data_IF_733791490863
#
_entry.id   IF_733791490863
#
_cell.length_a   1.000
_cell.length_b   1.000
_cell.length_c   1.000
_cell.angle_alpha   90.00
_cell.angle_beta   90.00
_cell.angle_gamma   90.00
#
_symmetry.space_group_name_H-M   'P 1'
#
loop_
_entity.id
_entity.type
_entity.pdbx_description
1 polymer ?
#
# COMPACT_ATOMS: atom_id res chain seq x y z
N UNK A 1 -5.48 13.02 8.04
CA UNK A 1 -5.86 12.40 6.88
C UNK A 1 -4.73 10.79 8.06
N UNK A 2 -5.45 9.69 7.82
CA UNK A 2 -5.05 8.54 8.12
C UNK A 2 -4.51 7.42 6.65
N UNK A 3 -3.28 7.33 6.53
CA UNK A 3 -3.01 6.86 4.90
C UNK A 3 -2.28 5.77 5.52
N UNK A 4 -2.35 4.30 4.97
CA UNK A 4 -1.70 3.11 5.06
C UNK A 4 -0.55 3.24 3.79
N UNK A 5 0.64 2.86 3.80
CA UNK A 5 1.99 2.72 3.08
C UNK A 5 2.46 1.22 3.11
N UNK A 6 2.51 0.66 1.93
CA UNK A 6 3.24 -0.46 1.85
C UNK A 6 4.05 -0.89 0.42
N UNK A 7 4.53 -2.27 0.15
CA UNK A 7 5.10 -2.22 -1.03
C UNK A 7 5.75 -3.88 -1.22
N UNK A 8 6.49 -4.34 -1.96
CA UNK A 8 6.92 -5.12 -1.86
C UNK A 8 6.91 -6.57 -1.47
N UNK A 9 5.33 -6.57 -1.68
CA UNK A 9 4.68 -8.02 -1.42
C UNK A 9 4.83 -9.00 -2.31
N UNK A 10 5.44 -9.12 -3.41
CA UNK A 10 6.24 -10.23 -3.96
C UNK A 10 5.26 -11.31 -4.26
N UNK A 11 3.48 -11.25 -4.38
CA UNK A 11 3.03 -12.43 -4.75
C UNK A 11 2.39 -13.01 -3.18
N UNK A 12 2.84 -12.39 -2.03
CA UNK A 12 2.38 -13.40 -0.46
C UNK A 12 0.90 -12.79 -0.24
N UNK A 13 0.23 -13.83 -0.75
CA UNK A 13 -1.51 -13.37 -0.22
C UNK A 13 -1.69 -13.50 0.79
N UNK A 14 -1.02 -13.99 1.62
CA UNK A 14 -1.41 -14.02 3.11
C UNK A 14 -0.92 -12.56 4.07
N UNK A 15 0.10 -11.86 3.28
CA UNK A 15 0.57 -10.80 4.40
C UNK A 15 -0.26 -9.80 3.05
N UNK A 16 -0.84 -10.24 1.97
CA UNK A 16 -1.85 -8.75 1.48
C UNK A 16 -2.63 -8.97 2.43
N UNK A 17 -3.34 -9.94 2.51
CA UNK A 17 -4.76 -10.06 3.76
C UNK A 17 -4.39 -9.22 4.56
N UNK A 18 -4.03 -9.74 5.31
CA UNK A 18 -3.11 -9.19 6.74
C UNK A 18 -2.94 -7.68 6.68
N UNK A 19 -2.21 -7.19 5.83
CA UNK A 19 -2.35 -5.53 5.06
C UNK A 19 -3.39 -5.06 5.35
N UNK A 20 -4.24 -5.55 4.06
CA UNK A 20 -5.48 -4.81 4.06
C UNK A 20 -6.71 -4.48 5.00
N UNK A 21 -6.48 -6.11 6.16
CA UNK A 21 -7.25 -5.88 7.42
C UNK A 21 -6.46 -4.96 8.78
N UNK A 22 -5.41 -4.72 8.53
CA UNK A 22 -5.14 -3.89 8.96
C UNK A 22 -5.19 -2.41 8.68
N UNK A 23 -4.53 -1.80 7.23
CA UNK A 23 -5.47 -0.80 7.22
C UNK A 23 -7.07 -0.71 7.07
N UNK A 24 -8.09 -1.68 7.45
CA UNK A 24 -9.54 -1.27 7.18
C UNK A 24 -9.06 -1.30 9.14
N UNK A 25 -8.80 -2.41 10.10
CA UNK A 25 -8.85 -1.75 11.53
C UNK A 25 -8.21 -0.44 12.14
N UNK A 26 -7.30 0.22 11.09
CA UNK A 26 -6.98 1.22 11.30
C UNK A 26 -7.79 2.44 10.64
N UNK A 27 -8.57 2.59 9.92
CA UNK A 27 -9.65 3.24 8.73
C UNK A 27 -8.90 4.32 8.51
N UNK A 28 -7.91 3.53 7.58
CA UNK A 28 -7.06 4.48 6.38
C UNK A 28 -7.90 5.22 5.63
N UNK A 29 -8.03 6.07 5.49
CA UNK A 29 -8.52 6.94 4.13
C UNK A 29 -8.46 6.40 2.72
N UNK A 30 -7.03 6.18 2.38
CA UNK A 30 -6.10 5.62 1.12
C UNK A 30 -4.91 4.80 1.52
N UNK A 31 -4.84 3.80 0.99
CA UNK A 31 -3.60 3.36 0.60
C UNK A 31 -2.28 3.36 -0.49
N UNK A 32 -1.43 3.64 -0.18
CA UNK A 32 -0.24 3.95 -0.84
C UNK A 32 0.83 2.56 -1.01
N UNK A 33 1.30 2.22 -2.15
CA UNK A 33 1.84 1.21 -2.85
C UNK A 33 2.96 1.85 -3.52
N UNK A 34 3.96 1.35 -3.16
CA UNK A 34 5.43 1.47 -3.93
C UNK A 34 6.02 0.62 -4.80
N UNK A 35 4.89 -0.41 -5.02
CA UNK A 35 5.33 -1.31 -6.34
C UNK A 35 5.85 -2.51 -5.67
N UNK A 36 6.49 -3.44 -6.99
CA UNK A 36 6.32 -4.99 -6.87
C UNK A 36 5.01 -6.06 -6.20
N UNK A 37 4.11 -5.55 -6.32
CA UNK A 37 2.82 -6.87 -6.87
C UNK A 37 3.24 -7.65 -7.56
N UNK A 38 3.95 -7.87 -8.54
CA UNK A 38 4.78 -8.47 -9.07
C UNK A 38 3.10 -9.60 -10.13
N UNK A 39 2.46 -9.91 -9.53
CA UNK A 39 1.35 -11.21 -10.44
C UNK A 39 -0.31 -10.67 -10.70
N UNK A 40 -0.81 -10.77 -11.00
CA UNK A 40 -2.15 -10.26 -11.17
C UNK A 40 -3.26 -11.20 -10.41
N UNK A 41 -2.77 -12.16 -9.36
CA UNK A 41 -3.74 -13.37 -9.07
C UNK A 41 -3.26 -12.46 -7.31
N UNK A 42 -2.52 -11.31 -7.64
CA UNK A 42 -2.00 -10.86 -6.02
C UNK A 42 -3.33 -9.74 -5.81
N UNK A 43 -3.81 -9.26 -6.77
CA UNK A 43 -5.14 -8.27 -7.23
C UNK A 43 -6.44 -8.45 -6.08
N UNK A 44 -6.72 -9.89 -6.28
CA UNK A 44 -8.16 -9.99 -5.34
C UNK A 44 -8.06 -9.65 -3.69
N UNK A 45 -7.15 -9.95 -3.29
CA UNK A 45 -7.39 -9.36 -1.63
C UNK A 45 -7.33 -7.77 -1.89
N UNK A 46 -6.68 -7.32 -2.41
CA UNK A 46 -6.49 -6.07 -2.69
C UNK A 46 -8.18 -5.06 -2.62
N UNK A 47 -8.75 -5.97 -3.36
CA UNK A 47 -10.04 -5.47 -3.53
C UNK A 47 -10.74 -5.22 -2.36
N UNK A 48 -10.55 -5.90 -1.07
CA UNK A 48 -10.97 -5.42 0.37
C UNK A 48 -10.27 -4.78 0.73
N UNK A 49 -10.10 -3.61 0.69
CA UNK A 49 -9.87 -2.32 1.35
C UNK A 49 -10.62 -1.44 0.95
N UNK A 50 -11.39 -0.82 2.29
CA UNK A 50 -12.51 0.26 2.35
C UNK A 50 -12.12 1.40 2.02
N UNK A 51 -11.02 1.59 1.37
CA UNK A 51 -10.26 3.16 0.69
C UNK A 51 -9.42 3.00 -0.62
N UNK A 52 -10.00 4.26 -1.35
CA UNK A 52 -8.76 4.19 -2.56
C UNK A 52 -7.61 3.50 -2.21
N UNK A 53 -7.41 2.62 -3.94
CA UNK A 53 -5.87 2.69 -3.54
C UNK A 53 -5.14 3.79 -4.71
N UNK A 54 -3.65 4.00 -4.66
CA UNK A 54 -2.53 4.69 -5.43
C UNK A 54 -1.33 4.07 -5.11
N UNK A 55 -0.90 3.77 -5.94
CA UNK A 55 0.53 3.12 -6.77
C UNK A 55 1.09 3.39 -7.93
N UNK A 56 2.51 3.18 -8.06
CA UNK A 56 3.17 2.90 -9.17
C UNK A 56 3.76 1.53 -9.40
N UNK A 57 4.13 0.97 -10.26
CA UNK A 57 4.81 -0.32 -10.53
C UNK A 57 6.18 -0.01 -9.96
N UNK A 58 6.69 -1.04 -9.72
CA UNK A 58 8.19 -1.59 -9.50
C UNK A 58 9.07 -2.21 -10.27
N UNK A 59 9.83 -2.87 -10.40
CA UNK A 59 10.88 -3.34 -11.36
C UNK A 59 10.19 -4.83 -11.56
N UNK A 60 9.71 -5.58 -10.69
CA UNK A 60 9.21 -6.80 -10.97
C UNK A 60 7.89 -7.14 -11.72
N UNK A 61 7.16 -6.08 -12.13
CA UNK A 61 5.85 -6.11 -12.54
C UNK A 61 5.90 -6.35 -14.12
N UNK A 62 6.11 -7.84 -14.67
CA UNK A 62 6.44 -8.45 -15.97
C UNK A 62 4.69 -8.24 -16.83
N UNK A 63 3.51 -7.99 -16.35
CA UNK A 63 2.12 -7.93 -16.64
C UNK A 63 1.75 -6.44 -16.47
N UNK A 64 1.90 -5.41 -16.34
CA UNK A 64 1.17 -4.51 -16.56
C UNK A 64 -0.18 -3.80 -16.57
N UNK A 65 -0.74 -4.25 -17.95
CA UNK A 65 -1.82 -4.51 -19.05
C UNK A 65 -2.60 -4.83 -17.82
N UNK A 66 -2.36 -6.41 -17.26
CA UNK A 66 -3.12 -7.09 -16.84
C UNK A 66 -3.41 -6.26 -15.71
N UNK A 67 -1.86 -6.12 -14.77
CA UNK A 67 -2.45 -5.40 -13.37
C UNK A 67 -3.73 -4.31 -13.14
N UNK A 68 -2.93 -3.04 -14.08
CA UNK A 68 -3.86 -2.13 -14.67
C UNK A 68 -5.43 -2.34 -14.44
N UNK A 69 -5.41 -3.44 -15.30
CA UNK A 69 -7.13 -3.66 -15.82
C UNK A 69 -7.59 -4.68 -14.41
N UNK A 70 -6.62 -5.04 -13.53
CA UNK A 70 -7.66 -5.93 -11.95
C UNK A 70 -7.75 -4.60 -11.40
N UNK A 71 -6.37 -3.76 -11.06
CA UNK A 71 -6.67 -2.73 -10.11
C UNK A 71 -7.94 -1.40 -9.85
N UNK A 72 -8.30 -1.35 -11.41
CA UNK A 72 -9.52 -0.49 -11.62
C UNK A 72 -10.73 -0.42 -11.01
N UNK A 73 -11.41 -1.09 -10.27
CA UNK A 73 -11.98 -1.44 -9.20
C UNK A 73 -11.71 -0.59 -7.99
N UNK A 74 -10.37 -0.62 -7.69
CA UNK A 74 -10.18 0.03 -6.53
C UNK A 74 -9.18 1.11 -6.30
N UNK A 75 -8.44 0.87 -7.16
CA UNK A 75 -7.66 2.87 -7.48
C UNK A 75 -6.88 2.95 -8.68
N UNK A 76 -5.18 3.29 -8.96
CA UNK A 76 -4.70 4.10 -9.51
C UNK A 76 -2.90 3.19 -9.87
N UNK A 77 -2.89 2.87 -10.58
CA UNK A 77 -1.35 1.91 -10.55
C UNK A 77 -0.85 2.63 -11.95
N UNK A 78 0.34 3.22 -11.69
CA UNK A 78 1.08 4.40 -12.94
C UNK A 78 2.45 3.87 -12.89
N UNK A 79 3.46 4.19 -13.66
CA UNK A 79 4.60 4.18 -13.99
C UNK A 79 5.19 5.43 -12.92
N UNK A 80 6.49 5.11 -12.19
CA UNK A 80 7.44 5.77 -11.57
C UNK A 80 7.75 6.56 -12.68
N UNK A 81 7.48 7.97 -12.15
CA UNK A 81 7.26 8.82 -10.81
C UNK A 81 5.58 9.07 -11.00
N UNK A 82 5.11 8.50 -9.75
CA UNK A 82 3.67 8.67 -10.14
C UNK A 82 3.05 9.46 -8.68
N UNK A 83 2.42 10.90 -9.87
CA UNK A 83 2.14 11.99 -8.51
C UNK A 83 0.84 11.56 -8.07
N UNK A 84 0.03 12.04 -7.06
CA UNK A 84 -1.03 11.86 -6.57
C UNK A 84 -1.44 13.42 -5.52
N UNK A 85 -2.32 13.61 -5.51
CA UNK A 85 -2.87 14.73 -4.79
C UNK A 85 -3.93 13.72 -3.54
N UNK A 86 -3.77 13.75 -2.15
CA UNK A 86 -4.71 13.27 -1.47
C UNK A 86 -5.97 14.29 -1.36
N UNK A 87 -6.66 13.45 -0.35
CA UNK A 87 -8.19 14.22 -0.36
C UNK A 87 -7.90 15.65 0.30
N UNK A 88 -6.68 15.87 1.41
CA UNK A 88 -6.61 16.77 2.15
C UNK A 88 -5.76 17.86 1.64
N UNK A 89 -5.56 17.86 0.45
CA UNK A 89 -4.58 18.27 -0.60
C UNK A 89 -3.51 18.11 -0.58
N UNK A 90 -2.65 17.25 0.52
CA UNK A 90 -1.36 16.68 0.41
C UNK A 90 -0.74 15.70 -0.52
N UNK A 91 -0.20 16.64 -1.65
CA UNK A 91 1.21 16.06 -2.59
C UNK A 91 1.90 14.98 -2.57
N UNK A 92 2.15 13.96 -2.79
CA UNK A 92 2.31 12.77 -2.93
C UNK A 92 3.04 12.20 -4.12
N UNK A 93 4.32 11.69 -4.04
CA UNK A 93 4.88 11.07 -5.56
C UNK A 93 5.45 9.49 -4.97
N UNK A 94 4.87 9.05 -5.57
CA UNK A 94 5.31 7.28 -5.21
C UNK A 94 6.45 6.98 -6.26
N UNK A 95 7.57 6.49 -5.83
CA UNK A 95 8.49 5.76 -6.66
C UNK A 95 8.84 4.23 -6.05
N UNK A 96 9.62 3.49 -7.20
CA UNK A 96 9.69 2.36 -6.65
C UNK A 96 11.07 2.17 -5.96
N UNK A 97 11.81 3.05 -6.50
CA UNK A 97 13.46 3.25 -6.68
C UNK A 97 14.09 4.38 -6.46
N UNK A 98 14.46 5.05 -5.07
CA UNK A 98 14.57 6.21 -4.66
C UNK A 98 15.22 6.92 -5.89
N UNK A 99 15.83 6.37 -6.51
CA UNK A 99 16.78 7.01 -7.45
C UNK A 99 15.80 7.68 -8.85
N UNK A 100 14.78 7.71 -8.07
CA UNK A 100 13.41 7.90 -9.75
C UNK A 100 12.95 9.15 -9.24
N UNK A 101 13.31 9.44 -8.46
CA UNK A 101 13.16 11.18 -7.77
C UNK A 101 14.44 12.27 -8.24
N UNK A 102 15.15 11.50 -8.50
CA UNK A 102 16.54 12.60 -9.27
C UNK A 102 15.95 13.19 -10.43
N UNK A 103 16.11 14.22 -10.35
CA UNK A 103 15.75 15.39 -11.58
C UNK A 103 14.12 15.87 -11.71
N UNK A 104 13.21 15.18 -9.86
CA UNK A 104 11.84 14.92 -10.30
C UNK A 104 11.58 17.08 -9.60
N UNK A 105 11.19 17.48 -10.50
CA UNK A 105 11.01 19.33 -10.21
C UNK A 105 9.63 19.55 -10.22
N UNK A 106 8.83 18.49 -10.13
CA UNK A 106 7.04 18.80 -9.75
C UNK A 106 7.32 19.04 -7.83
N UNK A 107 6.34 19.88 -7.79
CA UNK A 107 6.27 20.23 -6.17
C UNK A 107 5.34 18.94 -5.57
N UNK A 108 6.02 18.27 -4.04
CA UNK A 108 5.63 16.99 -3.70
C UNK A 108 6.06 17.71 -1.88
N UNK A 109 5.40 16.93 -0.71
CA UNK A 109 5.61 16.63 0.27
C UNK A 109 6.33 16.01 1.02
N UNK A 110 5.39 14.63 0.51
CA UNK A 110 5.77 13.04 0.83
C UNK A 110 5.97 12.40 -0.56
N UNK A 111 7.10 11.81 -0.59
CA UNK A 111 7.71 10.93 -0.94
C UNK A 111 7.51 9.35 -0.57
N UNK A 112 6.71 8.25 -1.32
CA UNK A 112 6.69 7.09 -0.89
C UNK A 112 7.54 6.03 -2.07
N UNK A 113 8.70 5.30 -1.43
CA UNK A 113 9.51 4.33 -1.68
C UNK A 113 9.69 2.97 -1.72
N UNK A 114 10.22 2.18 -2.15
CA UNK A 114 10.45 0.67 -1.81
C UNK A 114 11.38 0.06 -2.46
N UNK A 115 12.10 -1.02 -3.16
CA UNK A 115 12.83 -1.43 -3.39
C UNK A 115 14.02 -1.99 -2.87
N UNK A 116 14.25 -1.16 -1.53
CA UNK A 116 15.76 -1.69 -0.25
C UNK A 116 14.48 -2.68 0.51
N UNK A 117 13.88 -3.02 0.19
CA UNK A 117 12.74 -3.85 1.30
C UNK A 117 12.96 -3.73 2.96
N UNK A 118 14.25 -2.21 3.06
CA UNK A 118 14.13 -2.11 4.61
C UNK A 118 13.22 -0.66 4.94
N UNK A 119 12.68 -0.64 6.39
CA UNK A 119 11.21 0.48 6.55
C UNK A 119 13.07 1.63 6.57
N UNK A 120 12.30 2.62 6.19
CA UNK A 120 12.90 4.23 7.33
C UNK A 120 12.09 5.43 7.18
N UNK A 121 12.09 6.03 7.40
CA UNK A 121 11.46 7.33 7.42
C UNK A 121 12.17 8.46 7.77
N UNK A 122 12.55 9.22 6.90
CA UNK A 122 13.56 10.36 6.82
C UNK A 122 12.92 11.49 6.16
N UNK A 123 13.22 13.00 6.59
CA UNK A 123 13.51 14.46 6.04
C UNK A 123 14.98 14.69 4.63
N UNK A 124 14.45 15.10 3.81
CA UNK A 124 15.10 15.63 2.76
C UNK A 124 15.95 16.90 3.42
N UNK A 125 16.90 17.59 2.59
CA UNK A 125 17.15 18.86 2.83
C UNK A 125 16.23 20.35 2.57
N UNK A 126 14.94 19.70 1.99
CA UNK A 126 14.04 20.82 1.57
C UNK A 126 12.75 20.41 2.83
N UNK A 127 12.83 19.23 3.43
CA UNK A 127 12.09 19.29 4.67
C UNK A 127 10.48 18.46 4.13
N UNK A 128 10.69 17.71 2.83
CA UNK A 128 10.05 16.76 2.41
C UNK A 128 10.43 15.22 2.96
N UNK A 129 9.15 14.59 3.08
CA UNK A 129 8.80 13.33 4.35
C UNK A 129 9.24 12.45 2.86
N UNK A 130 10.26 11.50 3.49
CA UNK A 130 10.66 10.47 2.61
C UNK A 130 10.58 9.10 3.56
N UNK A 131 9.15 7.93 2.94
CA UNK A 131 9.07 7.19 3.90
C UNK A 131 9.19 5.92 3.06
N UNK A 132 10.17 4.73 3.27
CA UNK A 132 10.27 3.55 2.81
C UNK A 132 9.40 2.11 3.91
N UNK A 133 8.13 1.51 3.73
CA UNK A 133 7.30 0.91 4.60
C UNK A 133 8.20 -0.36 5.10
N UNK A 134 9.14 -0.34 4.26
CA UNK A 134 9.66 -1.82 4.07
C UNK A 134 9.07 -2.72 2.78
N UNK A 135 9.29 -3.99 3.46
CA UNK A 135 8.44 -5.10 2.63
C UNK A 135 7.34 -6.41 3.15
N UNK A 136 6.29 -6.14 2.25
CA UNK A 136 5.10 -6.47 3.48
C UNK A 136 5.07 -8.16 3.02
N UNK A 137 5.75 -8.45 2.34
CA UNK A 137 6.22 -9.73 2.27
C UNK A 137 7.11 -10.42 2.79
N UNK A 138 8.28 -9.84 3.77
CA UNK A 138 9.12 -10.59 4.67
C UNK A 138 10.24 -11.58 4.14
N UNK A 139 9.84 -11.75 2.52
CA UNK A 139 11.25 -12.38 1.90
C UNK A 139 12.39 -12.77 2.07
N UNK A 140 12.77 -10.96 1.87
CA UNK A 140 14.23 -10.99 2.16
C UNK A 140 14.97 -11.02 3.25
N UNK A 141 13.99 -10.29 4.40
CA UNK A 141 14.91 -10.46 5.60
C UNK A 141 13.45 -10.90 7.07
N UNK A 142 12.53 -11.34 6.53
CA UNK A 142 11.82 -12.40 7.39
C UNK A 142 10.97 -11.11 8.71
N UNK A 143 11.03 -9.75 8.38
CA UNK A 143 10.40 -9.18 9.24
C UNK A 143 9.37 -8.09 8.18
N UNK A 144 8.52 -8.75 7.69
CA UNK A 144 7.06 -7.96 7.13
C UNK A 144 6.73 -6.60 7.89
N UNK A 145 6.70 -5.61 7.23
CA UNK A 145 6.37 -4.21 7.65
C UNK A 145 5.31 -3.59 6.66
N UNK A 146 4.93 -2.83 7.41
CA UNK A 146 4.24 -1.20 6.51
C UNK A 146 4.18 0.21 7.21
N UNK A 147 3.73 1.22 6.98
CA UNK A 147 3.87 2.58 8.00
C UNK A 147 2.50 2.87 7.46
N UNK A 148 1.74 3.56 8.72
CA UNK A 148 0.84 4.61 8.78
C UNK A 148 1.29 5.51 9.11
N UNK A 149 0.65 6.70 8.24
CA UNK A 149 1.12 7.91 8.12
C UNK A 149 -0.04 9.00 8.31
N UNK A 150 -0.31 9.93 9.57
CA UNK A 150 -1.07 10.64 9.54
C UNK A 150 -0.74 12.45 8.82
N UNK A 151 -1.17 12.48 7.73
CA UNK A 151 -0.70 13.68 6.97
C UNK A 151 -0.35 15.17 8.01
N UNK A 152 -1.54 15.06 8.63
CA UNK A 152 -1.89 16.93 9.16
C UNK A 152 -0.29 16.91 10.23
N UNK A 153 -0.31 15.53 10.81
CA UNK A 153 1.04 15.65 11.66
C UNK A 153 2.44 15.57 11.45
N UNK A 154 2.44 14.61 10.22
CA UNK A 154 3.66 14.40 9.78
C UNK A 154 4.01 12.65 10.31
N UNK A 155 3.53 12.50 11.02
CA UNK A 155 4.05 11.40 12.04
C UNK A 155 3.67 9.89 11.46
N UNK A 156 4.88 9.27 11.52
CA UNK A 156 4.97 7.77 10.72
C UNK A 156 5.13 6.66 11.72
N UNK A 157 4.50 5.62 11.88
CA UNK A 157 4.85 4.40 12.25
C UNK A 157 4.90 3.25 11.24
N UNK A 158 6.13 2.80 11.92
CA UNK A 158 5.98 1.67 10.78
C UNK A 158 5.71 0.30 11.89
N UNK A 159 4.69 -0.05 11.08
CA UNK A 159 4.28 -1.02 11.90
C UNK A 159 4.57 -2.69 11.24
N UNK A 160 4.80 -3.82 12.01
CA UNK A 160 5.15 -5.19 12.11
C UNK A 160 3.60 -6.02 11.48
N UNK A 161 3.58 -6.64 10.43
CA UNK A 161 2.34 -7.40 10.01
C UNK A 161 2.99 -8.41 11.05
N UNK A 162 1.81 -8.93 12.04
CA UNK A 162 1.47 -10.08 12.61
C UNK A 162 1.22 -11.63 11.85
N UNK A 163 2.55 -11.90 11.74
CA UNK A 163 2.10 -13.43 10.74
C UNK A 163 1.96 -14.54 12.08
N UNK A 164 1.71 -14.56 12.99
CA UNK A 164 1.25 -15.49 14.12
C UNK A 164 -0.11 -15.85 14.37
N UNK A 165 -0.62 -14.92 14.03
CA UNK A 165 -2.08 -15.59 13.66
C UNK A 165 -2.44 -16.67 12.39
N UNK A 166 -3.39 -17.71 12.25
CA UNK A 166 -3.29 -17.86 11.04
C UNK A 166 -4.78 -17.46 10.51
N UNK A 167 -4.71 -17.00 8.91
CA UNK A 167 -5.98 -16.09 8.53
C UNK A 167 -6.81 -16.98 8.23
N UNK A 168 -8.53 -16.26 8.60
CA UNK A 168 -9.58 -16.83 8.44
C UNK A 168 -9.85 -17.59 7.30
N UNK A 169 -10.10 -18.97 7.42
CA UNK A 169 -10.30 -20.58 6.05
C UNK A 169 -11.27 -19.34 4.85
N UNK A 170 -11.02 -19.60 3.69
CA UNK A 170 -11.96 -19.53 2.73
C UNK A 170 -13.74 -19.41 2.70
N UNK A 171 -14.05 -20.35 3.54
CA UNK A 171 -14.92 -20.48 4.14
C UNK A 171 -15.63 -19.78 4.88
N UNK A 172 -14.99 -19.42 6.13
CA UNK A 172 -15.26 -18.35 7.50
C UNK A 172 -15.51 -17.47 6.65
N UNK A 173 -14.08 -16.60 5.91
CA UNK A 173 -14.44 -15.24 5.37
C UNK A 173 -15.58 -14.78 4.45
N UNK A 174 -16.04 -15.74 3.46
CA UNK A 174 -17.18 -16.01 2.41
C UNK A 174 -18.28 -15.75 3.69
N UNK A 175 -18.25 -16.57 4.59
CA UNK A 175 -19.66 -16.49 5.66
C UNK A 175 -19.76 -15.07 5.90
N UNK A 176 -19.07 -14.66 6.72
CA UNK A 176 -18.86 -13.37 7.63
C UNK A 176 -19.02 -12.25 6.62
N UNK A 177 -18.78 -12.26 5.50
CA UNK A 177 -19.57 -11.35 4.12
C UNK A 177 -20.77 -11.22 3.76
N UNK A 178 -21.67 -12.43 3.90
CA UNK A 178 -23.09 -12.92 3.13
C UNK A 178 -23.36 -12.00 4.65
N UNK A 179 -23.25 -12.52 5.95
CA UNK A 179 -23.70 -11.80 7.33
C UNK A 179 -23.89 -10.29 7.09
N UNK A 180 -22.50 -9.58 6.92
CA UNK A 180 -22.25 -7.93 6.74
C UNK A 180 -23.07 -7.28 6.11
N UNK A 181 -23.49 -8.26 4.55
CA UNK A 181 -24.40 -7.94 3.43
C UNK A 181 -25.57 -7.39 3.69
N UNK A 182 -26.23 -8.57 4.37
CA UNK A 182 -27.54 -8.77 4.91
C UNK A 182 -27.69 -7.99 6.28
N UNK A 183 -27.13 -7.19 6.73
CA UNK A 183 -27.13 -6.48 7.58
C UNK A 183 -27.23 -4.95 7.55
N UNK A 184 -26.76 -4.55 6.01
CA UNK A 184 -26.84 -3.50 5.46
C UNK A 184 -28.04 -3.03 4.40
N UNK A 185 -28.65 -4.15 4.46
CA UNK A 185 -30.06 -4.24 3.60
C UNK A 185 -31.08 -3.84 4.53
N UNK A 186 -31.12 -4.17 5.80
CA UNK A 186 -32.30 -4.19 6.43
C UNK A 186 -32.64 -3.29 7.73
N UNK A 187 -31.44 -2.32 7.05
CA UNK A 187 -31.49 -1.10 7.68
C UNK A 187 -32.03 0.35 7.37
#
# INVERSE_FOLDING_TARGET
>A
MRVGIFADTHDHLDNIRRVVSLFNERECECALFAGDLVSTFAVPPLRRLNCPFYGCYGDNEGNKVGLQGGMRLIGELRDAPACYTLKDGTRVVIVHMERQLSGYEEEFEIAVVGHTHKPSVREDEQGRLIVNPGESSGWTYGNPTVAILETTSRMVEIVAIDTSQPLPSWDQDRRTRARNTKSTESG
#
